data_IF_675054878559
#
_entry.id   IF_675054878559
#
_cell.length_a   1.000
_cell.length_b   1.000
_cell.length_c   1.000
_cell.angle_alpha   90.00
_cell.angle_beta   90.00
_cell.angle_gamma   90.00
#
_symmetry.space_group_name_H-M   'P 1'
#
loop_
_entity.id
_entity.type
_entity.pdbx_description
1 polymer ?
#
# COMPACT_ATOMS: atom_id res chain seq x y z
N UNK A 1 0.05 -18.25 4.86
CA UNK A 1 -1.86 -19.02 4.52
C UNK A 1 -1.94 -20.67 4.59
N UNK A 2 -2.59 -20.82 5.28
CA UNK A 2 -2.57 -22.27 5.64
C UNK A 2 -4.09 -22.62 5.62
N UNK A 3 -4.51 -23.46 4.29
CA UNK A 3 -6.00 -23.83 4.50
C UNK A 3 -6.02 -25.03 5.80
N UNK A 4 -6.94 -25.17 6.80
CA UNK A 4 -7.43 -25.69 8.09
C UNK A 4 -8.45 -26.84 7.67
N UNK A 5 -9.36 -26.28 7.04
CA UNK A 5 -10.58 -27.22 6.78
C UNK A 5 -11.72 -26.50 5.19
N UNK A 6 -12.24 -27.01 4.99
CA UNK A 6 -13.33 -26.19 3.69
C UNK A 6 -13.66 -25.02 4.45
N UNK A 7 -13.32 -24.19 3.82
CA UNK A 7 -13.78 -22.77 3.84
C UNK A 7 -12.78 -21.92 4.83
N UNK A 8 -12.05 -22.72 5.34
CA UNK A 8 -11.25 -21.76 6.48
C UNK A 8 -9.79 -22.13 6.70
N UNK A 9 -9.49 -21.23 6.71
CA UNK A 9 -8.24 -20.77 6.46
C UNK A 9 -7.06 -19.79 7.05
N UNK A 10 -6.04 -19.91 7.48
CA UNK A 10 -5.50 -19.31 8.56
C UNK A 10 -4.24 -18.61 7.99
N UNK A 11 -3.80 -17.43 8.48
CA UNK A 11 -3.14 -16.15 8.34
C UNK A 11 -2.35 -16.28 9.43
N UNK A 12 -0.75 -16.74 9.19
CA UNK A 12 0.37 -16.38 10.11
C UNK A 12 1.23 -15.62 9.68
N UNK A 13 2.00 -15.33 10.73
CA UNK A 13 2.90 -14.02 10.41
C UNK A 13 2.48 -12.74 10.25
N UNK A 14 1.47 -12.53 10.59
CA UNK A 14 1.33 -11.28 10.85
C UNK A 14 0.84 -10.12 12.23
N UNK A 15 0.59 -9.44 12.91
CA UNK A 15 0.00 -9.18 14.36
C UNK A 15 -1.33 -8.93 14.11
N UNK A 16 -2.20 -9.00 13.44
CA UNK A 16 -3.75 -8.58 13.47
C UNK A 16 -3.86 -8.13 11.85
N UNK A 17 -5.21 -7.94 12.44
CA UNK A 17 -5.55 -6.58 11.09
C UNK A 17 -5.38 -5.68 10.72
N UNK A 18 -5.91 -5.28 9.53
CA UNK A 18 -5.28 -3.77 9.53
C UNK A 18 -6.61 -3.61 8.56
N UNK A 19 -7.78 -3.16 9.70
CA UNK A 19 -8.71 -3.28 9.28
C UNK A 19 -8.80 -0.87 8.66
N UNK A 20 -9.31 -0.98 7.51
CA UNK A 20 -9.31 0.42 6.79
C UNK A 20 -10.84 0.45 6.01
N UNK A 21 -11.25 1.35 7.12
CA UNK A 21 -12.69 1.51 6.22
C UNK A 21 -12.63 2.55 4.97
N UNK A 22 -11.71 2.94 4.53
CA UNK A 22 -11.46 3.63 3.24
C UNK A 22 -11.05 2.60 2.17
N UNK A 23 -10.79 1.18 2.65
CA UNK A 23 -11.29 -0.03 1.36
C UNK A 23 -11.61 -1.12 2.18
N UNK A 24 -12.41 -1.26 2.02
CA UNK A 24 -13.62 -3.03 2.11
C UNK A 24 -14.56 -1.86 2.90
N UNK A 25 -14.78 -0.59 3.08
CA UNK A 25 -15.72 -0.43 4.01
C UNK A 25 -15.92 -0.48 5.59
N UNK A 26 -16.71 -0.06 6.57
CA UNK A 26 -16.54 -0.07 7.80
C UNK A 26 -15.75 -1.15 8.75
N UNK A 27 -16.06 -2.20 8.29
CA UNK A 27 -15.07 -3.24 8.62
C UNK A 27 -14.30 -3.68 8.06
N UNK A 28 -13.54 -2.86 7.10
CA UNK A 28 -12.48 -2.72 5.62
C UNK A 28 -11.47 -3.65 6.11
N UNK A 29 -10.16 -3.97 5.30
CA UNK A 29 -9.44 -5.14 5.21
C UNK A 29 -9.61 -6.22 4.57
N UNK A 30 -10.85 -6.55 3.93
CA UNK A 30 -11.20 -8.03 3.19
C UNK A 30 -11.96 -7.49 1.79
N UNK A 31 -11.42 -7.96 0.75
CA UNK A 31 -12.08 -8.16 -0.48
C UNK A 31 -12.46 -9.08 -0.93
N UNK A 32 -13.75 -9.61 -1.36
CA UNK A 32 -14.49 -10.53 -1.69
C UNK A 32 -15.00 -10.89 -3.01
N UNK A 33 -14.44 -12.21 -3.60
CA UNK A 33 -14.92 -12.20 -5.03
C UNK A 33 -16.79 -11.73 -5.19
N UNK A 34 -16.57 -11.12 -6.30
CA UNK A 34 -18.10 -10.44 -6.93
C UNK A 34 -18.38 -11.50 -8.39
N UNK A 35 -19.21 -12.02 -9.01
CA UNK A 35 -19.38 -12.04 -10.23
C UNK A 35 -19.35 -10.85 -11.09
N UNK A 36 -19.86 -11.21 -12.74
CA UNK A 36 -20.37 -9.89 -13.42
C UNK A 36 -21.36 -9.16 -13.21
N UNK A 37 -22.29 -9.10 -12.82
CA UNK A 37 -23.21 -8.93 -11.76
C UNK A 37 -23.00 -7.98 -10.46
N UNK A 38 -21.62 -7.88 -10.11
CA UNK A 38 -21.33 -7.18 -8.86
C UNK A 38 -21.96 -7.64 -7.88
N UNK A 39 -22.41 -9.36 -7.53
CA UNK A 39 -22.85 -9.91 -6.85
C UNK A 39 -21.78 -10.36 -5.80
N UNK A 40 -21.67 -10.40 -4.84
CA UNK A 40 -20.91 -11.23 -3.87
C UNK A 40 -20.91 -13.02 -4.18
N UNK A 41 -20.44 -14.08 -3.80
CA UNK A 41 -20.63 -14.87 -4.34
C UNK A 41 -20.31 -16.09 -2.85
N UNK A 42 -19.20 -15.50 -1.51
CA UNK A 42 -19.19 -16.12 -0.61
C UNK A 42 -19.82 -14.94 0.54
N UNK A 43 -20.14 -15.64 1.60
CA UNK A 43 -20.13 -14.68 2.60
C UNK A 43 -18.80 -14.83 3.20
N UNK A 44 -18.17 -14.18 4.21
CA UNK A 44 -16.81 -13.92 5.08
C UNK A 44 -17.29 -13.18 6.33
N UNK A 45 -16.14 -14.60 7.66
CA UNK A 45 -16.37 -14.16 8.36
C UNK A 45 -15.04 -14.00 9.17
N UNK A 46 -14.48 -13.68 10.14
CA UNK A 46 -13.05 -13.84 10.60
C UNK A 46 -12.80 -13.79 11.63
N UNK A 47 -11.68 -14.41 12.96
CA UNK A 47 -11.26 -14.01 13.82
C UNK A 47 -9.86 -13.84 13.82
N UNK A 48 -9.76 -12.75 15.13
CA UNK A 48 -7.90 -12.96 15.24
C UNK A 48 -7.33 -13.43 16.45
N UNK A 49 -6.86 -14.17 16.33
CA UNK A 49 -5.95 -14.83 17.51
C UNK A 49 -5.32 -13.96 18.66
N UNK A 50 -4.79 -14.00 19.44
CA UNK A 50 -4.35 -13.49 20.81
C UNK A 50 -2.80 -13.28 20.19
N UNK A 51 -2.47 -14.15 19.16
CA UNK A 51 -0.98 -14.22 18.52
C UNK A 51 -0.74 -13.49 17.48
N UNK A 52 -2.15 -12.70 16.89
CA UNK A 52 -2.11 -11.77 15.67
C UNK A 52 -2.37 -12.59 14.59
N UNK A 53 -2.85 -13.83 14.56
CA UNK A 53 -2.72 -14.79 13.02
C UNK A 53 -4.19 -14.34 13.50
N UNK A 54 -4.81 -14.41 11.89
CA UNK A 54 -6.03 -14.11 11.13
C UNK A 54 -6.72 -15.28 11.19
N UNK A 55 -7.93 -15.82 11.63
CA UNK A 55 -8.65 -16.99 11.05
C UNK A 55 -9.77 -16.24 9.42
N UNK A 56 -9.44 -16.69 8.68
CA UNK A 56 -11.08 -16.45 7.82
C UNK A 56 -11.53 -18.14 7.84
N UNK A 57 -12.92 -17.52 7.51
CA UNK A 57 -13.83 -18.37 7.26
C UNK A 57 -14.88 -17.79 6.23
N UNK A 58 -14.93 -18.83 5.08
CA UNK A 58 -16.04 -18.54 3.75
C UNK A 58 -17.00 -19.37 3.55
N UNK A 59 -18.39 -19.04 3.19
CA UNK A 59 -19.25 -19.31 3.31
C UNK A 59 -20.00 -19.42 2.03
N UNK A 60 -20.96 -20.46 1.49
CA UNK A 60 -21.61 -20.42 0.23
C UNK A 60 -22.48 -19.67 0.10
N UNK A 61 -23.00 -18.48 -0.49
CA UNK A 61 -23.57 -17.29 -0.63
C UNK A 61 -24.43 -17.33 -2.06
N UNK A 62 -25.81 -17.42 -1.94
CA UNK A 62 -26.84 -17.75 -2.87
C UNK A 62 -27.75 -16.05 -3.18
N UNK A 63 -28.29 -16.02 -3.95
CA UNK A 63 -28.90 -14.91 -4.49
C UNK A 63 -30.35 -15.27 -5.03
N UNK A 64 -31.28 -15.69 -4.00
CA UNK A 64 -32.49 -16.44 -4.42
C UNK A 64 -33.58 -15.27 -5.11
N UNK A 65 -33.62 -13.85 -4.86
CA UNK A 65 -34.20 -13.07 -5.61
C UNK A 65 -33.74 -12.82 -7.10
N UNK A 66 -32.16 -13.02 -7.30
CA UNK A 66 -32.03 -12.60 -8.98
C UNK A 66 -32.64 -13.83 -9.78
N UNK A 67 -32.13 -13.27 -11.15
CA UNK A 67 -32.72 -14.21 -12.38
C UNK A 67 -31.90 -15.38 -11.94
N UNK A 68 -32.44 -16.43 -12.51
CA UNK A 68 -32.14 -17.96 -12.33
C UNK A 68 -30.26 -17.92 -12.67
N UNK A 69 -29.67 -17.60 -13.56
CA UNK A 69 -28.30 -17.07 -13.86
C UNK A 69 -27.20 -16.68 -13.22
N UNK A 70 -27.92 -15.83 -12.55
CA UNK A 70 -27.44 -15.43 -11.24
C UNK A 70 -27.49 -15.17 -9.62
N UNK A 71 -27.83 -16.51 -9.84
CA UNK A 71 -28.25 -16.91 -7.93
C UNK A 71 -27.26 -17.48 -7.14
N UNK A 72 -26.35 -17.26 -8.29
CA UNK A 72 -25.43 -18.47 -7.87
C UNK A 72 -25.04 -19.49 -6.64
N UNK A 73 -26.37 -20.19 -7.36
CA UNK A 73 -26.70 -21.75 -6.78
C UNK A 73 -25.48 -22.44 -7.14
N UNK A 74 -25.53 -23.60 -6.87
CA UNK A 74 -24.08 -24.63 -6.61
C UNK A 74 -24.61 -25.86 -6.34
N UNK A 75 -24.80 -27.24 -6.88
CA UNK A 75 -25.20 -28.61 -6.51
C UNK A 75 -24.30 -28.74 -5.32
N UNK A 76 -25.05 -29.53 -3.85
CA UNK A 76 -24.23 -29.68 -2.64
C UNK A 76 -24.07 -28.75 -2.34
N UNK A 77 -24.43 -27.46 -1.79
CA UNK A 77 -24.42 -26.36 -1.20
C UNK A 77 -25.44 -25.77 -1.10
N UNK A 78 -26.03 -25.36 0.32
CA UNK A 78 -26.66 -24.54 0.84
C UNK A 78 -26.32 -23.25 1.14
N UNK A 79 -27.10 -22.52 1.24
CA UNK A 79 -27.09 -20.90 1.72
C UNK A 79 -25.73 -20.85 3.27
N UNK A 80 -25.00 -20.33 3.56
CA UNK A 80 -24.34 -20.56 4.71
C UNK A 80 -23.33 -21.68 4.90
N UNK A 81 -23.81 -22.89 3.96
CA UNK A 81 -22.57 -23.55 4.09
C UNK A 81 -21.12 -23.62 4.07
N UNK A 82 -20.23 -23.92 5.03
CA UNK A 82 -18.79 -23.59 4.35
C UNK A 82 -18.71 -24.16 3.12
N UNK A 83 -17.80 -23.27 2.44
CA UNK A 83 -17.13 -24.01 1.25
C UNK A 83 -15.84 -22.79 0.91
N UNK A 84 -14.90 -23.83 0.01
CA UNK A 84 -14.01 -22.99 -0.41
C UNK A 84 -14.09 -21.79 -1.27
N UNK A 85 -12.91 -20.79 -1.47
CA UNK A 85 -12.79 -19.87 -2.43
C UNK A 85 -12.62 -20.73 -3.50
N UNK A 86 -13.36 -19.78 -4.33
CA UNK A 86 -13.45 -20.12 -5.66
C UNK A 86 -12.24 -20.40 -6.55
N UNK A 87 -11.47 -21.71 -7.13
CA UNK A 87 -10.28 -21.64 -7.88
C UNK A 87 -10.12 -20.91 -8.26
N UNK A 88 -10.51 -20.01 -9.32
CA UNK A 88 -10.32 -19.18 -10.11
C UNK A 88 -10.59 -17.06 -9.62
N UNK A 89 -10.92 -17.36 -8.55
CA UNK A 89 -10.85 -16.21 -7.73
C UNK A 89 -10.06 -16.43 -6.39
N UNK A 90 -10.10 -15.26 -5.59
CA UNK A 90 -9.45 -14.86 -4.44
C UNK A 90 -10.41 -13.86 -3.64
N UNK A 91 -9.45 -13.85 -2.60
CA UNK A 91 -9.74 -12.87 -1.49
C UNK A 91 -8.99 -11.77 -0.98
N UNK A 92 -9.04 -10.98 -1.42
CA UNK A 92 -7.61 -9.98 -0.26
C UNK A 92 -8.06 -9.55 1.19
N UNK A 93 -6.92 -10.05 1.75
CA UNK A 93 -6.84 -9.75 3.18
C UNK A 93 -5.83 -8.86 3.79
N UNK A 94 -6.07 -7.68 4.23
CA UNK A 94 -5.20 -6.35 4.52
C UNK A 94 -5.10 -6.59 6.34
N UNK A 95 -3.60 -7.55 6.27
CA UNK A 95 -2.87 -7.26 7.46
C UNK A 95 -1.71 -6.67 7.82
N UNK A 96 -1.85 -6.16 9.76
CA UNK A 96 -0.98 -5.63 9.81
C UNK A 96 0.75 -6.45 10.54
N UNK A 97 1.82 -6.11 10.06
CA UNK A 97 3.06 -6.89 9.29
C UNK A 97 3.64 -6.31 10.84
N UNK A 98 4.84 -7.29 11.68
CA UNK A 98 5.35 -7.28 12.56
C UNK A 98 6.63 -6.20 12.34
N UNK A 99 7.05 -5.66 12.88
CA UNK A 99 8.10 -4.02 12.82
C UNK A 99 9.25 -4.97 12.41
N UNK A 100 9.54 -5.93 13.08
CA UNK A 100 10.61 -7.06 12.10
C UNK A 100 10.70 -7.92 11.12
N UNK A 101 9.41 -7.64 10.56
CA UNK A 101 9.35 -8.75 9.29
C UNK A 101 9.96 -7.78 7.66
N UNK A 102 10.16 -9.14 7.04
CA UNK A 102 11.21 -8.60 5.67
C UNK A 102 11.20 -7.17 5.09
N UNK A 103 9.46 -7.23 5.25
CA UNK A 103 8.66 -6.23 4.29
C UNK A 103 9.12 -4.75 4.79
N UNK A 104 8.82 -4.64 6.52
CA UNK A 104 9.18 -3.18 6.97
C UNK A 104 10.71 -3.02 6.90
N UNK A 105 11.84 -3.96 7.18
CA UNK A 105 13.32 -3.57 6.97
C UNK A 105 13.10 -3.37 6.09
N UNK A 106 12.22 -3.51 4.67
CA UNK A 106 13.06 -2.94 3.64
C UNK A 106 12.81 -1.50 3.10
N UNK A 107 11.52 -1.35 3.64
CA UNK A 107 10.58 -0.32 3.96
C UNK A 107 11.41 0.72 4.54
N UNK A 108 12.10 0.83 5.63
CA UNK A 108 13.09 1.29 6.87
C UNK A 108 14.49 1.63 5.69
N UNK A 109 14.55 0.65 5.37
CA UNK A 109 15.74 0.87 4.27
C UNK A 109 15.74 2.08 3.06
N UNK A 110 14.78 1.63 2.33
CA UNK A 110 14.24 2.13 1.15
C UNK A 110 14.37 4.36 1.31
N UNK A 111 13.04 3.89 2.59
CA UNK A 111 13.43 5.85 3.97
C UNK A 111 14.32 6.19 3.96
N UNK A 112 15.61 5.52 4.24
CA UNK A 112 17.07 5.67 4.70
C UNK A 112 17.70 5.99 3.52
N UNK A 113 17.89 5.08 2.29
CA UNK A 113 18.12 5.95 1.23
C UNK A 113 17.83 6.92 0.64
N UNK A 114 16.44 6.85 0.92
CA UNK A 114 15.84 8.24 -0.02
C UNK A 114 16.34 9.55 1.15
N UNK A 115 16.34 9.40 2.12
CA UNK A 115 16.61 10.35 2.96
C UNK A 115 18.41 10.92 2.36
N UNK A 116 18.91 9.88 2.62
CA UNK A 116 20.30 10.45 2.29
C UNK A 116 20.59 10.95 0.68
N UNK A 117 19.88 10.72 -0.23
CA UNK A 117 19.89 11.53 -1.61
C UNK A 117 19.22 12.53 -1.32
N UNK A 118 18.09 12.75 -0.69
CA UNK A 118 17.38 14.06 -0.65
C UNK A 118 18.31 14.99 -0.16
N UNK A 119 19.18 14.86 1.29
CA UNK A 119 20.39 15.53 1.95
C UNK A 119 21.52 16.00 0.92
N UNK A 120 22.15 14.90 0.23
CA UNK A 120 22.96 15.07 -0.80
C UNK A 120 22.53 16.32 -2.37
N UNK A 121 21.18 16.11 -2.65
CA UNK A 121 20.78 17.16 -3.54
C UNK A 121 21.08 18.06 -3.02
N UNK A 122 20.68 18.35 -1.90
CA UNK A 122 20.25 19.82 -0.87
C UNK A 122 21.38 20.71 -0.75
N UNK A 123 22.48 19.30 -0.40
CA UNK A 123 24.10 20.25 -0.30
C UNK A 123 24.32 20.30 -1.72
N UNK A 124 24.50 19.66 -2.78
CA UNK A 124 25.09 19.91 -4.19
C UNK A 124 23.93 21.51 -4.63
N UNK A 125 22.34 21.76 -4.32
CA UNK A 125 21.73 22.59 -4.68
C UNK A 125 22.72 24.20 -3.82
N UNK A 126 23.03 24.22 -2.65
CA UNK A 126 23.16 24.90 -1.35
C UNK A 126 24.80 25.32 -2.46
N UNK A 127 25.60 24.48 -2.46
CA UNK A 127 26.92 24.34 -2.91
C UNK A 127 26.89 25.57 -4.21
N UNK A 128 25.82 24.82 -4.96
CA UNK A 128 26.15 25.30 -6.37
C UNK A 128 25.55 26.93 -6.08
N UNK A 129 24.61 27.17 -5.31
CA UNK A 129 24.23 28.50 -4.97
C UNK A 129 24.98 29.39 -4.24
N UNK A 130 26.22 28.29 -3.84
CA UNK A 130 27.49 29.52 -3.23
C UNK A 130 28.51 29.85 -4.39
N UNK A 131 28.52 28.96 -5.08
CA UNK A 131 29.32 29.14 -6.20
C UNK A 131 28.71 29.97 -7.20
N UNK A 132 27.56 30.18 -7.19
CA UNK A 132 26.98 31.53 -8.23
C UNK A 132 27.08 32.54 -7.66
N UNK A 133 26.44 32.92 -6.65
CA UNK A 133 26.41 34.02 -5.93
C UNK A 133 27.90 34.62 -5.33
N UNK A 134 29.06 33.89 -5.60
CA UNK A 134 30.34 34.25 -5.05
C UNK A 134 30.89 34.98 -7.25
N UNK A 135 30.55 34.43 -7.99
CA UNK A 135 31.25 34.58 -9.10
C UNK A 135 30.21 35.68 -9.58
N UNK A 136 28.72 36.12 -8.90
CA UNK A 136 28.38 37.27 -9.24
C UNK A 136 29.03 38.71 -8.47
N UNK A 137 29.92 38.04 -7.37
CA UNK A 137 29.87 39.03 -6.77
C UNK A 137 31.27 39.69 -7.13
N UNK A 138 32.04 38.64 -7.23
CA UNK A 138 33.06 38.91 -8.67
C UNK A 138 33.29 39.18 -9.37
N UNK A 139 31.93 39.19 -10.51
CA UNK A 139 31.49 39.91 -11.69
C UNK A 139 31.15 41.52 -11.10
N UNK A 140 30.69 41.93 -10.36
CA UNK A 140 29.88 43.03 -9.95
C UNK A 140 31.04 44.23 -9.15
N UNK A 141 32.70 43.11 -8.48
CA UNK A 141 33.62 44.23 -8.59
C UNK A 141 34.63 44.23 -9.35
N UNK A 142 34.66 43.63 -10.40
CA UNK A 142 35.12 44.13 -11.72
C UNK A 142 34.63 45.04 -12.58
N UNK A 143 33.19 45.07 -12.76
CA UNK A 143 32.83 46.28 -13.02
C UNK A 143 32.71 47.48 -12.76
N UNK A 144 32.63 47.51 -10.82
CA UNK A 144 32.96 48.57 -10.46
C UNK A 144 34.45 49.25 -10.44
N UNK A 145 35.51 48.24 -10.40
CA UNK A 145 36.86 48.90 -11.10
C UNK A 145 36.99 49.44 -12.37
N UNK A 146 36.51 49.01 -13.23
CA UNK A 146 36.08 49.26 -14.59
C UNK A 146 35.90 50.80 -14.86
N UNK A 147 34.74 51.40 -14.36
CA UNK A 147 34.51 52.57 -14.32
C UNK A 147 34.87 53.37 -13.45
N UNK A 148 36.13 52.97 -12.46
CA UNK A 148 37.13 54.23 -11.83
C UNK A 148 37.87 54.47 -12.36
N UNK A 149 38.47 53.67 -13.73
CA UNK A 149 39.45 54.38 -14.43
C UNK A 149 39.21 55.76 -15.05
N UNK A 150 39.88 56.93 -14.75
CA UNK A 150 39.47 57.96 -15.43
C UNK A 150 40.27 58.03 -16.78
N UNK A 151 39.32 58.82 -17.57
CA UNK A 151 39.80 59.30 -18.85
C UNK A 151 40.69 60.55 -19.17
N UNK A 152 41.96 59.66 -19.12
CA UNK A 152 43.09 60.73 -19.12
C UNK A 152 43.09 61.19 -20.73
N UNK A 153 42.39 62.09 -21.23
CA UNK A 153 42.44 62.94 -22.38
C UNK A 153 43.86 63.85 -22.03
N UNK A 154 44.94 63.67 -23.14
CA UNK A 154 45.37 64.86 -23.28
C UNK A 154 44.93 65.83 -24.09
#
# INVERSE_FOLDING_TARGET
MTRQAEGVYLLEGCIGLNSDAAWGGPDGGFEIPLDRNKQPRIWLDYEVNPDGSVLVKTYHRTHPGAPTFARNEREGFAEGDPIDIPADQFVSVRVEMPSDSIYNKKLEEAARIQAERDEARRLEEEEAARVKAEQERLEAEAAAKSDEEPDVQE
#
